data_IF_371011420616
#
_entry.id   IF_371011420616
#
_cell.length_a   1.000
_cell.length_b   1.000
_cell.length_c   1.000
_cell.angle_alpha   90.00
_cell.angle_beta   90.00
_cell.angle_gamma   90.00
#
_symmetry.space_group_name_H-M   'P 1'
#
loop_
_entity.id
_entity.type
_entity.pdbx_description
1 polymer ?
#
# COMPACT_ATOMS: atom_id res chain seq x y z
N UNK A 1 5.08 -19.11 4.01
CA UNK A 1 3.83 -18.89 4.77
C UNK A 1 3.34 -17.66 3.46
N UNK A 2 1.49 -17.68 3.29
CA UNK A 2 1.59 -16.91 2.68
C UNK A 2 0.06 -16.93 2.52
N UNK A 3 -0.48 -15.42 2.83
CA UNK A 3 -1.64 -15.09 3.05
C UNK A 3 -2.16 -14.20 2.24
N UNK A 4 -3.66 -14.51 1.32
CA UNK A 4 -4.39 -13.76 0.33
C UNK A 4 -6.05 -13.34 1.04
N UNK A 5 -5.85 -11.66 0.97
CA UNK A 5 -7.02 -11.25 0.90
C UNK A 5 -7.24 -9.53 0.66
N UNK A 6 -8.72 -9.50 0.40
CA UNK A 6 -9.04 -8.10 0.29
C UNK A 6 -9.35 -7.38 1.03
N UNK A 7 -9.12 -6.06 0.89
CA UNK A 7 -9.65 -5.02 1.87
C UNK A 7 -10.94 -3.74 1.33
N UNK A 8 -11.72 -4.27 2.02
CA UNK A 8 -12.93 -3.57 1.66
C UNK A 8 -13.99 -2.63 2.99
N UNK A 9 -13.54 -1.36 2.54
CA UNK A 9 -13.06 -0.27 3.08
C UNK A 9 -12.33 -0.38 4.41
N UNK A 10 -12.35 -0.92 5.56
CA UNK A 10 -11.34 -0.87 6.35
C UNK A 10 -11.24 -2.47 6.75
N UNK A 11 -12.21 -3.44 6.48
CA UNK A 11 -12.12 -4.88 6.78
C UNK A 11 -11.55 -5.67 6.10
N UNK A 12 -10.52 -6.76 6.21
CA UNK A 12 -9.76 -7.21 5.99
C UNK A 12 -10.66 -8.70 5.90
N UNK A 13 -10.38 -9.40 4.34
CA UNK A 13 -11.42 -10.33 3.66
C UNK A 13 -10.41 -11.68 3.96
N UNK A 14 -9.95 -12.58 4.56
CA UNK A 14 -8.88 -13.31 4.19
C UNK A 14 -9.41 -14.48 3.21
N UNK A 15 -8.62 -14.65 2.13
CA UNK A 15 -9.52 -15.64 1.03
C UNK A 15 -8.49 -16.95 1.16
N UNK A 16 -7.31 -16.86 1.77
CA UNK A 16 -6.45 -18.10 2.05
C UNK A 16 -5.44 -17.41 3.27
N UNK A 17 -5.00 -18.75 3.55
CA UNK A 17 -4.20 -18.77 4.76
C UNK A 17 -3.76 -19.89 5.22
N UNK A 18 -1.83 -20.00 5.61
CA UNK A 18 -1.06 -20.66 5.73
C UNK A 18 -1.88 -22.29 6.58
N UNK A 19 -2.71 -21.66 7.43
CA UNK A 19 -3.12 -22.77 8.82
C UNK A 19 -4.23 -21.64 9.31
N UNK A 20 -4.89 -22.20 10.17
CA UNK A 20 -6.35 -21.62 11.10
C UNK A 20 -5.49 -21.17 12.28
N UNK A 21 -3.84 -21.30 12.84
CA UNK A 21 -3.37 -20.58 14.08
C UNK A 21 -2.38 -19.82 13.49
N UNK A 22 -2.11 -19.20 12.47
CA UNK A 22 -0.84 -18.22 11.70
C UNK A 22 -1.01 -17.77 11.20
N UNK A 23 -1.59 -16.21 12.06
CA UNK A 23 -1.88 -14.95 11.93
C UNK A 23 -0.67 -14.31 11.40
N UNK A 24 -0.97 -13.49 10.11
CA UNK A 24 -0.37 -12.69 9.27
C UNK A 24 0.19 -11.68 10.62
N UNK A 25 1.43 -10.86 10.25
CA UNK A 25 2.72 -9.74 11.21
C UNK A 25 1.29 -8.85 11.17
N UNK A 26 0.96 -8.22 11.92
CA UNK A 26 -0.09 -7.43 12.48
C UNK A 26 0.63 -6.02 11.43
N UNK A 27 1.63 -5.22 12.03
CA UNK A 27 2.08 -4.63 11.58
C UNK A 27 1.93 -3.99 9.90
N UNK A 28 2.05 -5.50 8.87
CA UNK A 28 2.30 -5.45 7.79
C UNK A 28 0.56 -5.86 7.51
N UNK A 29 -0.22 -6.21 8.09
CA UNK A 29 -2.00 -6.36 7.48
C UNK A 29 -2.14 -4.90 7.59
N UNK A 30 -1.83 -4.19 8.97
CA UNK A 30 -2.29 -2.51 9.12
C UNK A 30 -2.00 -1.73 7.68
N UNK A 31 -0.40 -2.29 7.78
CA UNK A 31 0.12 -1.09 6.21
C UNK A 31 -0.50 -1.71 5.23
N UNK A 32 -0.76 -2.80 5.11
CA UNK A 32 -1.87 -2.94 3.14
C UNK A 32 -3.14 -2.30 3.51
N UNK A 33 -4.03 -2.43 5.13
CA UNK A 33 -5.35 -1.70 4.92
C UNK A 33 -5.05 0.22 4.94
N UNK A 34 -4.17 0.56 5.17
CA UNK A 34 -3.33 1.83 5.14
C UNK A 34 -3.32 2.38 3.88
N UNK A 35 -2.67 1.81 2.91
CA UNK A 35 -2.17 1.83 2.03
C UNK A 35 -3.72 1.62 1.19
N UNK A 36 -4.26 0.44 1.04
CA UNK A 36 -5.66 0.20 0.05
C UNK A 36 -6.84 1.28 0.77
N UNK A 37 -6.72 1.89 1.67
CA UNK A 37 -7.83 3.28 2.11
C UNK A 37 -7.33 4.18 0.81
N UNK A 38 -6.23 4.63 1.09
CA UNK A 38 -5.40 5.95 0.47
C UNK A 38 -5.22 5.63 -0.86
N UNK A 39 -5.21 4.37 -1.50
CA UNK A 39 -5.71 3.78 -2.93
C UNK A 39 -6.97 4.62 -3.20
N UNK A 40 -7.82 4.70 -2.71
CA UNK A 40 -9.54 5.06 -2.98
C UNK A 40 -9.07 6.79 -3.18
N UNK A 41 -8.48 7.25 -2.41
CA UNK A 41 -8.02 8.78 -3.69
C UNK A 41 -7.31 8.74 -3.93
N UNK A 42 -7.21 10.45 -5.05
CA UNK A 42 -5.81 11.22 -5.65
C UNK A 42 -5.35 9.61 -6.80
N UNK A 43 -6.14 9.12 -7.24
CA UNK A 43 -5.79 8.56 -8.57
C UNK A 43 -5.66 9.40 -9.64
N UNK A 44 -5.27 9.16 -10.66
CA UNK A 44 -5.10 10.08 -11.80
C UNK A 44 -4.47 8.93 -12.67
N UNK A 45 -5.87 9.01 -14.14
CA UNK A 45 -5.10 8.40 -15.12
C UNK A 45 -6.35 7.19 -15.06
N UNK A 46 -6.03 6.06 -15.55
CA UNK A 46 -6.93 4.97 -15.57
C UNK A 46 -7.50 4.15 -14.08
N UNK A 47 -9.03 3.96 -14.53
CA UNK A 47 -9.82 3.63 -13.30
C UNK A 47 -9.21 2.31 -12.73
N UNK A 48 -9.49 2.52 -11.52
CA UNK A 48 -8.70 1.16 -10.43
C UNK A 48 -9.65 1.20 -9.33
N UNK A 49 -10.71 0.13 -9.03
CA UNK A 49 -11.18 -0.45 -8.20
C UNK A 49 -10.43 -0.81 -7.08
N UNK A 50 -9.86 -0.74 -6.08
CA UNK A 50 -9.08 -0.71 -5.11
C UNK A 50 -9.62 -1.89 -3.97
N UNK A 51 -11.35 -2.10 -4.02
CA UNK A 51 -11.80 -2.78 -3.12
C UNK A 51 -12.00 -4.35 -4.04
N UNK A 52 -11.47 -4.86 -5.16
CA UNK A 52 -11.59 -6.05 -5.98
C UNK A 52 -10.02 -6.05 -6.07
N UNK A 53 -9.06 -5.76 -5.46
CA UNK A 53 -7.66 -5.35 -5.50
C UNK A 53 -7.37 -7.08 -4.41
N UNK A 54 -6.83 -8.47 -4.93
CA UNK A 54 -6.53 -9.27 -3.83
C UNK A 54 -5.30 -9.14 -3.48
N UNK A 55 -4.88 -8.58 -2.16
CA UNK A 55 -3.48 -8.82 -1.67
C UNK A 55 -3.13 -9.67 -1.12
N UNK A 56 -2.09 -9.99 -1.68
CA UNK A 56 -0.97 -11.06 -1.01
C UNK A 56 0.38 -10.61 -0.27
N UNK A 57 0.41 -11.24 1.21
CA UNK A 57 1.53 -11.12 1.99
C UNK A 57 2.01 -12.54 2.07
N UNK A 58 3.14 -12.46 1.67
CA UNK A 58 4.09 -13.59 2.13
C UNK A 58 5.49 -13.77 2.79
N UNK A 59 5.83 -14.99 3.72
CA UNK A 59 7.05 -14.65 4.50
C UNK A 59 7.91 -15.87 4.14
N UNK A 60 8.85 -15.55 3.54
CA UNK A 60 10.18 -16.72 3.30
C UNK A 60 10.96 -17.34 4.12
N UNK A 61 11.60 -17.87 3.85
CA UNK A 61 12.23 -18.93 4.52
C UNK A 61 13.11 -18.13 5.71
N UNK A 62 13.30 -16.85 5.41
CA UNK A 62 14.50 -15.66 5.80
C UNK A 62 13.85 -14.87 6.94
N UNK A 63 12.48 -15.11 6.95
CA UNK A 63 11.10 -14.28 7.44
C UNK A 63 11.38 -12.75 7.01
N UNK A 64 12.16 -12.68 5.58
CA UNK A 64 11.64 -11.59 4.65
C UNK A 64 10.34 -11.84 5.15
N UNK A 65 9.51 -10.51 4.21
CA UNK A 65 8.20 -9.93 3.60
C UNK A 65 8.40 -10.33 2.67
N UNK A 66 7.44 -10.24 1.80
CA UNK A 66 7.00 -10.24 0.43
C UNK A 66 5.27 -9.50 0.27
N UNK A 67 5.26 -8.37 -0.07
CA UNK A 67 3.51 -7.95 -0.58
C UNK A 67 3.89 -8.05 -2.11
N UNK A 68 2.25 -7.87 -2.55
CA UNK A 68 1.83 -8.49 -4.17
C UNK A 68 0.80 -7.98 -4.38
N UNK A 69 -0.42 -8.27 -5.72
CA UNK A 69 -1.37 -8.17 -5.55
C UNK A 69 -1.29 -9.51 -6.73
N UNK A 70 -2.75 -9.45 -6.98
CA UNK A 70 -3.15 -10.07 -8.22
C UNK A 70 -3.62 -9.41 -9.11
N UNK A 71 -3.61 -9.80 -10.40
CA UNK A 71 -3.45 -8.74 -11.81
C UNK A 71 -5.83 -9.24 -11.66
N UNK A 72 -5.98 -8.20 -11.49
CA UNK A 72 -7.55 -7.98 -11.21
C UNK A 72 -8.25 -6.50 -11.92
N UNK A 73 -9.33 -6.91 -12.40
CA UNK A 73 -9.99 -5.31 -12.43
C UNK A 73 -9.09 -4.29 -13.60
N UNK A 74 -8.49 -4.58 -14.30
CA UNK A 74 -7.37 -3.34 -15.26
C UNK A 74 -6.51 -3.04 -14.84
N UNK A 75 -5.55 -3.92 -13.87
CA UNK A 75 -4.24 -3.80 -13.12
C UNK A 75 -3.41 -4.74 -13.12
N UNK A 76 -2.37 -4.80 -13.24
CA UNK A 76 -1.07 -5.89 -13.69
C UNK A 76 -0.97 -6.37 -12.21
N UNK A 77 -0.89 -7.90 -11.92
CA UNK A 77 -0.30 -8.32 -10.32
C UNK A 77 1.02 -8.42 -10.58
N UNK A 78 1.62 -8.38 -9.22
CA UNK A 78 2.76 -7.78 -8.41
C UNK A 78 3.45 -8.76 -7.60
N UNK A 79 4.51 -8.93 -7.48
CA UNK A 79 5.24 -9.45 -6.18
C UNK A 79 6.20 -8.87 -5.57
N UNK A 80 6.33 -8.24 -4.79
CA UNK A 80 7.92 -7.43 -4.54
C UNK A 80 8.41 -7.80 -2.73
N UNK A 81 9.52 -8.38 -2.78
CA UNK A 81 10.46 -8.71 -1.67
C UNK A 81 11.45 -8.01 -1.40
N UNK A 82 12.00 -7.04 -0.84
CA UNK A 82 13.57 -6.25 -0.40
C UNK A 82 14.40 -6.72 0.70
N UNK A 83 13.45 -8.02 1.46
CA UNK A 83 14.42 -8.36 2.28
C UNK A 83 14.04 -7.93 3.77
N UNK A 84 12.55 -6.90 3.95
CA UNK A 84 11.92 -6.28 4.95
C UNK A 84 11.37 -7.59 6.11
N UNK A 85 11.84 -7.72 7.41
CA UNK A 85 11.65 -8.38 8.43
C UNK A 85 10.33 -8.50 8.58
N UNK A 86 9.34 -9.67 8.70
CA UNK A 86 8.38 -10.05 9.47
C UNK A 86 8.06 -9.11 10.84
N UNK A 87 8.86 -8.67 11.30
CA UNK A 87 9.25 -7.88 12.66
C UNK A 87 9.15 -6.14 12.69
N UNK A 88 9.20 -6.46 11.38
CA UNK A 88 9.00 -4.35 11.16
C UNK A 88 8.42 -3.78 11.63
N UNK A 89 8.41 -2.55 11.76
CA UNK A 89 7.30 -1.32 12.02
C UNK A 89 6.07 -0.97 11.49
N UNK A 90 5.24 -0.91 12.07
CA UNK A 90 3.33 -0.15 11.01
C UNK A 90 4.26 0.99 10.33
N UNK A 91 5.14 1.59 10.59
CA UNK A 91 5.73 2.85 10.10
C UNK A 91 6.78 2.84 8.72
N UNK A 92 7.35 1.75 8.58
CA UNK A 92 8.46 1.25 7.88
C UNK A 92 7.68 0.49 6.95
N UNK A 93 6.85 -0.47 7.10
CA UNK A 93 6.19 -1.72 6.45
C UNK A 93 4.93 -0.67 5.80
N UNK A 94 4.69 0.32 6.39
CA UNK A 94 3.81 1.36 5.51
C UNK A 94 4.26 1.99 4.52
N UNK A 95 5.42 2.27 5.01
CA UNK A 95 6.04 3.53 3.58
C UNK A 95 6.47 2.65 2.67
N UNK A 96 7.16 1.10 2.86
CA UNK A 96 7.46 -0.11 1.84
C UNK A 96 6.21 -0.42 0.97
N UNK A 97 5.39 -0.61 1.52
CA UNK A 97 4.14 -0.79 0.90
C UNK A 97 3.14 -0.22 -0.35
N UNK A 98 3.18 1.38 0.64
CA UNK A 98 2.96 2.14 -0.17
C UNK A 98 3.89 2.77 -1.53
N UNK A 99 5.61 2.51 -1.24
CA UNK A 99 6.35 2.91 -2.08
C UNK A 99 6.08 2.05 -3.12
N UNK A 100 6.14 0.44 -3.10
CA UNK A 100 5.90 -0.83 -4.02
C UNK A 100 4.08 -0.47 -4.61
N UNK A 101 3.18 -0.48 -3.74
CA UNK A 101 2.43 -0.45 -4.68
C UNK A 101 2.16 1.56 -5.67
N UNK A 102 2.80 1.98 -5.41
CA UNK A 102 3.05 3.54 -6.53
C UNK A 102 3.80 3.38 -7.25
N UNK A 103 5.15 2.36 -7.05
CA UNK A 103 6.04 1.79 -8.17
C UNK A 103 5.25 0.98 -9.62
N UNK A 104 4.54 -0.05 -9.13
CA UNK A 104 3.51 -0.53 -9.70
C UNK A 104 2.92 0.20 -10.74
N UNK A 105 2.05 1.03 -9.83
CA UNK A 105 0.92 1.66 -10.59
C UNK A 105 1.05 2.55 -11.32
N UNK A 106 2.42 3.42 -11.23
CA UNK A 106 3.16 4.18 -12.03
C UNK A 106 4.07 3.68 -12.92
N UNK A 107 4.84 2.55 -12.96
CA UNK A 107 5.22 2.15 -13.81
C UNK A 107 4.81 0.72 -14.93
N UNK A 108 3.63 0.18 -14.41
CA UNK A 108 3.39 -0.75 -15.30
C UNK A 108 2.00 -0.56 -15.59
N UNK A 109 0.75 0.19 -15.23
CA UNK A 109 -0.27 0.04 -14.95
C UNK A 109 -1.41 1.58 -15.88
N UNK A 110 0.16 2.41 -15.93
CA UNK A 110 -0.22 4.17 -16.46
C UNK A 110 -1.29 4.77 -15.07
N UNK A 111 -1.22 4.07 -13.85
CA UNK A 111 -2.14 4.97 -12.87
C UNK A 111 -0.88 6.25 -11.64
N UNK A 112 -1.30 7.08 -12.25
CA UNK A 112 -0.33 8.10 -11.29
C UNK A 112 -1.28 8.39 -9.66
N UNK A 113 -0.31 8.14 -8.89
CA UNK A 113 -0.85 8.01 -7.35
C UNK A 113 0.16 7.66 -6.19
N UNK A 114 0.59 8.47 -5.11
CA UNK A 114 -0.97 9.87 -5.70
C UNK A 114 -0.40 10.88 -6.00
N UNK A 115 -1.65 11.54 -7.07
CA UNK A 115 -1.71 12.26 -7.81
C UNK A 115 -2.97 12.87 -7.95
N UNK A 116 -2.60 14.23 -8.64
CA UNK A 116 -4.21 14.69 -9.08
C UNK A 116 -3.70 14.60 -10.48
N UNK A 117 -2.80 14.74 -11.53
CA UNK A 117 -2.04 14.47 -12.77
C UNK A 117 -1.22 15.65 -12.90
N UNK A 118 -0.49 15.78 -11.94
CA UNK A 118 0.75 16.75 -11.76
C UNK A 118 2.37 15.22 -11.36
N UNK A 119 2.47 15.76 -9.67
CA UNK A 119 3.62 15.37 -9.03
C UNK A 119 3.00 13.94 -8.37
N UNK A 120 3.99 13.21 -7.83
CA UNK A 120 3.37 12.57 -7.11
C UNK A 120 3.68 12.56 -6.09
N UNK A 121 2.80 12.32 -4.82
CA UNK A 121 3.49 12.48 -3.58
C UNK A 121 4.13 10.97 -3.19
N UNK A 122 5.32 11.30 -2.27
CA UNK A 122 6.42 10.19 -2.02
C UNK A 122 5.53 9.80 -0.22
N UNK A 123 5.82 8.18 -0.07
CA UNK A 123 5.80 7.58 0.89
C UNK A 123 7.19 8.03 1.95
N UNK A 124 7.20 8.30 2.92
CA UNK A 124 8.38 8.23 3.86
C UNK A 124 7.84 8.20 5.48
N UNK A 125 9.19 8.04 6.26
CA UNK A 125 9.14 7.93 7.52
C UNK A 125 9.85 9.49 8.13
N UNK A 126 8.87 10.11 8.88
CA UNK A 126 9.39 11.08 9.47
C UNK A 126 8.87 11.18 11.16
N UNK A 127 9.97 11.22 11.91
CA UNK A 127 9.52 10.99 13.33
C UNK A 127 8.73 9.90 13.75
N UNK A 128 8.89 8.73 13.11
CA UNK A 128 8.73 7.37 13.09
C UNK A 128 6.71 7.21 12.89
N UNK A 129 6.74 8.08 12.51
CA UNK A 129 5.10 8.03 11.43
C UNK A 129 5.80 7.88 10.32
N UNK A 130 4.97 7.04 9.41
CA UNK A 130 4.34 6.91 8.24
C UNK A 130 3.38 8.07 7.44
N UNK A 131 4.10 8.63 6.71
CA UNK A 131 3.25 10.05 5.87
C UNK A 131 3.83 10.04 4.54
N UNK A 132 2.23 10.76 4.25
CA UNK A 132 2.53 11.11 2.39
C UNK A 132 3.38 12.53 2.03
N UNK A 133 4.46 12.79 1.63
CA UNK A 133 5.03 13.74 1.71
C UNK A 133 5.36 14.62 -0.13
N UNK A 134 4.72 16.02 -0.10
CA UNK A 134 5.12 16.47 -1.47
C UNK A 134 6.28 17.02 -1.30
N UNK A 135 6.85 16.25 -2.55
CA UNK A 135 8.69 16.26 -2.94
C UNK A 135 8.96 18.14 -2.99
N UNK A 136 8.35 18.40 -3.80
CA UNK A 136 8.38 20.30 -3.82
C UNK A 136 8.37 21.27 -2.91
N UNK A 137 7.43 21.08 -2.03
CA UNK A 137 7.06 22.07 -0.77
C UNK A 137 8.14 21.22 0.14
N UNK A 138 8.51 19.79 0.07
CA UNK A 138 9.54 18.99 1.15
C UNK A 138 8.29 19.41 2.38
N UNK A 139 6.91 18.97 2.38
CA UNK A 139 5.48 18.89 2.92
C UNK A 139 5.23 17.60 3.60
N UNK A 140 4.81 17.59 4.75
CA UNK A 140 4.01 16.36 5.03
C UNK A 140 2.47 16.82 4.53
N UNK A 141 1.78 16.24 3.80
CA UNK A 141 0.31 16.22 3.43
C UNK A 141 -0.30 15.47 4.63
N UNK A 142 -0.03 14.45 4.62
CA UNK A 142 -1.15 13.34 5.41
C UNK A 142 -0.05 12.38 6.11
N UNK A 143 -0.52 11.27 6.76
CA UNK A 143 -0.13 9.82 7.16
C UNK A 143 -0.30 9.10 6.41
N UNK A 144 -0.09 8.22 6.15
CA UNK A 144 -0.41 6.64 5.37
C UNK A 144 -1.55 6.13 5.75
N UNK A 145 -2.40 6.17 5.33
CA UNK A 145 -3.86 5.97 6.38
C UNK A 145 -4.73 6.61 6.12
N UNK A 146 -4.38 8.16 5.88
CA UNK A 146 -5.71 9.40 6.23
C UNK A 146 -5.47 9.97 5.08
N UNK A 147 -4.84 9.65 3.39
CA UNK A 147 -4.70 10.82 2.86
C UNK A 147 -6.03 10.83 2.31
N UNK A 148 -7.58 10.02 2.19
CA UNK A 148 -8.58 10.74 1.59
C UNK A 148 -9.19 11.83 2.09
N UNK A 149 -8.96 11.88 3.64
CA UNK A 149 -9.74 13.19 4.54
C UNK A 149 -8.80 14.23 4.04
N UNK A 150 -7.88 14.19 3.39
CA UNK A 150 -6.87 15.45 3.05
C UNK A 150 -7.14 15.58 1.69
N UNK A 151 -7.45 15.15 1.09
CA UNK A 151 -7.79 15.88 -0.46
C UNK A 151 -8.20 16.39 -0.77
N UNK A 152 -9.09 17.60 -0.17
CA UNK A 152 -9.53 18.97 -0.25
C UNK A 152 -8.44 19.95 0.20
N UNK A 153 -7.71 19.73 1.20
CA UNK A 153 -6.55 20.35 1.46
C UNK A 153 -5.11 20.77 0.38
N UNK A 154 -4.74 19.71 -0.43
CA UNK A 154 -3.81 19.08 -1.33
C UNK A 154 -3.81 19.81 -2.68
N UNK A 155 -3.46 21.48 -2.70
CA UNK A 155 -3.78 21.80 -4.54
C UNK A 155 -2.35 21.36 -5.11
N UNK A 156 -3.12 20.07 -5.76
CA UNK A 156 -1.84 19.79 -7.03
C UNK A 156 -1.44 20.32 -8.15
#
# INVERSE_FOLDING_TARGET
MTWRFKVVGDVVDFYDTPGAQLDAPQAWVEAVVATARDLRCLRYGRDVDPDRLMWELSIGRTYAVTIGWHGTAGISGFGLCQGLSMNTSFAEAAVWVADTAQGELTGYDFVQWPSRGGHLLLPRQVDDAAVWIDPHEDRVVSLIGDLCCHVSSWAG
#
